data_IF_663643585804
#
_entry.id   IF_663643585804
#
_cell.length_a   1.000
_cell.length_b   1.000
_cell.length_c   1.000
_cell.angle_alpha   90.00
_cell.angle_beta   90.00
_cell.angle_gamma   90.00
#
_symmetry.space_group_name_H-M   'P 1'
#
loop_
_entity.id
_entity.type
_entity.pdbx_description
1 polymer ?
#
# COMPACT_ATOMS: atom_id res chain seq x y z
N UNK A 1 11.41 26.40 -74.84
CA UNK A 1 12.24 25.55 -73.94
C UNK A 1 12.26 26.42 -72.56
N UNK A 2 11.47 26.99 -71.63
CA UNK A 2 11.79 27.38 -70.07
C UNK A 2 10.95 27.01 -69.76
N UNK A 3 10.92 26.12 -68.29
CA UNK A 3 10.15 26.19 -67.94
C UNK A 3 9.96 26.78 -66.37
N UNK A 4 9.26 27.59 -65.89
CA UNK A 4 9.51 28.19 -64.69
C UNK A 4 9.20 27.54 -63.89
N UNK A 5 10.70 27.56 -62.83
CA UNK A 5 10.64 26.75 -61.26
C UNK A 5 10.01 27.62 -60.40
N UNK A 6 8.80 27.20 -60.36
CA UNK A 6 7.58 27.13 -59.41
C UNK A 6 8.63 27.03 -57.74
N UNK A 7 9.13 28.11 -57.42
CA UNK A 7 8.96 28.16 -55.81
C UNK A 7 8.27 27.88 -54.54
N UNK A 8 8.24 26.63 -54.49
CA UNK A 8 7.01 26.40 -53.18
C UNK A 8 6.83 27.29 -52.15
N UNK A 9 5.52 28.55 -51.80
CA UNK A 9 5.51 29.21 -51.21
C UNK A 9 5.42 28.19 -49.78
N UNK A 10 6.42 28.45 -49.00
CA UNK A 10 6.36 28.10 -47.85
C UNK A 10 5.68 28.71 -47.03
N UNK A 11 5.01 28.25 -46.78
CA UNK A 11 3.98 28.84 -45.60
C UNK A 11 4.11 28.82 -44.10
N UNK A 12 4.30 30.04 -43.37
CA UNK A 12 5.12 29.64 -42.12
C UNK A 12 3.51 29.20 -41.31
N UNK A 13 3.41 27.60 -41.07
CA UNK A 13 2.33 26.81 -40.25
C UNK A 13 3.41 26.70 -39.24
N UNK A 14 2.41 27.52 -38.03
CA UNK A 14 3.21 27.07 -36.64
C UNK A 14 2.39 25.72 -36.20
N UNK A 15 3.20 24.47 -35.81
CA UNK A 15 2.62 23.43 -35.70
C UNK A 15 1.99 23.70 -34.52
N UNK A 16 0.45 23.20 -34.29
CA UNK A 16 -0.21 23.12 -33.04
C UNK A 16 0.45 22.25 -31.74
N UNK A 17 1.60 21.24 -31.78
CA UNK A 17 2.05 20.94 -31.19
C UNK A 17 3.88 21.41 -30.77
N UNK A 18 4.21 22.80 -31.16
CA UNK A 18 5.20 23.42 -30.61
C UNK A 18 5.23 23.79 -29.80
N UNK A 19 7.00 23.35 -29.20
CA UNK A 19 7.10 23.38 -27.61
C UNK A 19 6.49 24.20 -27.10
N UNK A 20 6.94 25.90 -27.47
CA UNK A 20 6.30 27.08 -27.44
C UNK A 20 4.93 27.14 -26.73
N UNK A 21 3.75 26.23 -27.02
CA UNK A 21 2.22 26.02 -27.23
C UNK A 21 2.28 25.06 -25.87
N UNK A 22 2.70 24.21 -25.57
CA UNK A 22 2.71 22.97 -24.65
C UNK A 22 2.33 23.45 -23.26
N UNK A 23 1.31 23.29 -23.28
CA UNK A 23 0.66 23.68 -21.94
C UNK A 23 0.84 22.13 -21.33
N UNK A 24 0.86 22.18 -19.57
CA UNK A 24 1.39 21.18 -19.08
C UNK A 24 -0.04 20.17 -19.39
N UNK A 25 0.20 19.09 -19.68
CA UNK A 25 -1.04 17.97 -19.92
C UNK A 25 -1.51 17.81 -18.49
N UNK A 26 -0.92 18.03 -17.80
CA UNK A 26 -0.95 17.09 -15.93
C UNK A 26 -1.22 18.46 -14.75
N UNK A 27 -2.30 18.13 -14.50
CA UNK A 27 -2.17 19.10 -13.51
C UNK A 27 -1.67 18.74 -12.13
N UNK A 28 -0.74 19.79 -11.54
CA UNK A 28 0.23 19.36 -10.28
C UNK A 28 -0.52 18.57 -9.14
N UNK A 29 -0.06 18.06 -8.42
CA UNK A 29 -0.96 16.70 -7.55
C UNK A 29 -0.76 17.92 -6.08
N UNK A 30 -2.45 18.04 -5.78
CA UNK A 30 -2.84 18.74 -4.87
C UNK A 30 -2.44 17.94 -3.07
N UNK A 31 -1.74 18.41 -2.38
CA UNK A 31 -1.42 17.56 -1.32
C UNK A 31 -3.30 17.66 -0.58
N UNK A 32 -3.93 16.24 -0.16
CA UNK A 32 -5.01 16.14 0.09
C UNK A 32 -4.98 16.59 1.74
N UNK A 33 -5.61 17.08 2.77
CA UNK A 33 -5.43 16.77 4.48
C UNK A 33 -6.50 15.76 4.63
N UNK A 34 -6.52 15.20 5.21
CA UNK A 34 -7.88 13.79 5.59
C UNK A 34 -8.21 14.73 7.03
N UNK A 35 -9.63 15.09 7.37
CA UNK A 35 -9.85 15.48 8.69
C UNK A 35 -10.16 14.05 9.72
N UNK A 36 -10.13 14.15 10.73
CA UNK A 36 -10.63 13.41 11.94
C UNK A 36 -11.97 12.88 11.63
N UNK A 37 -12.30 11.46 11.84
CA UNK A 37 -13.80 11.13 11.84
C UNK A 37 -13.67 10.22 13.08
N UNK A 38 -14.72 10.29 13.83
CA UNK A 38 -15.02 9.50 15.34
C UNK A 38 -16.58 8.52 14.96
N UNK A 39 -15.89 7.42 15.78
CA UNK A 39 -17.44 6.84 15.16
C UNK A 39 -17.43 5.02 15.78
N UNK A 40 -18.18 4.24 15.86
CA UNK A 40 -18.31 2.89 16.39
C UNK A 40 -17.19 2.39 15.34
N UNK A 41 -17.57 2.25 14.30
CA UNK A 41 -16.72 1.72 12.73
C UNK A 41 -15.37 2.37 12.98
N UNK A 42 -14.52 3.75 13.51
CA UNK A 42 -13.52 4.01 13.49
C UNK A 42 -12.53 2.92 15.09
N UNK A 43 -13.64 2.96 15.73
CA UNK A 43 -13.16 2.40 16.95
C UNK A 43 -12.54 1.02 16.84
N UNK A 44 -13.77 -0.08 16.06
CA UNK A 44 -13.74 -0.97 15.16
C UNK A 44 -12.16 -1.15 14.22
N UNK A 45 -12.07 -0.10 13.68
CA UNK A 45 -10.86 -0.21 12.54
C UNK A 45 -9.49 -0.02 13.19
N UNK A 46 -9.26 0.74 14.46
CA UNK A 46 -8.03 0.84 15.74
C UNK A 46 -8.14 -1.08 16.23
N UNK A 47 -9.14 -0.83 16.73
CA UNK A 47 -8.69 -2.43 16.89
C UNK A 47 -8.19 -3.88 15.85
N UNK A 48 -8.71 -3.15 14.99
CA UNK A 48 -8.45 -4.44 13.44
C UNK A 48 -7.13 -4.09 13.37
N UNK A 49 -6.42 -2.82 13.30
CA UNK A 49 -5.23 -2.39 13.14
C UNK A 49 -3.94 -2.80 14.24
N UNK A 50 -4.63 -2.43 15.35
CA UNK A 50 -4.00 -3.10 16.76
C UNK A 50 -3.47 -4.84 16.93
N UNK A 51 -4.74 -5.57 16.42
CA UNK A 51 -4.58 -7.03 16.26
C UNK A 51 -3.12 -7.40 14.87
N UNK A 52 -3.66 -7.07 14.00
CA UNK A 52 -2.81 -7.34 12.68
C UNK A 52 -1.76 -7.12 12.66
N UNK A 53 -1.14 -5.57 13.20
CA UNK A 53 -0.02 -5.35 13.69
C UNK A 53 0.64 -6.20 14.48
N UNK A 54 -0.30 -6.02 15.54
CA UNK A 54 0.63 -7.38 16.78
C UNK A 54 0.94 -8.53 16.01
N UNK A 55 0.17 -9.19 15.38
CA UNK A 55 0.19 -10.26 14.72
C UNK A 55 1.87 -10.50 13.90
N UNK A 56 1.72 -9.16 12.86
CA UNK A 56 2.64 -8.64 12.18
C UNK A 56 3.97 -9.03 12.94
N UNK A 57 4.69 -8.15 13.98
CA UNK A 57 5.16 -8.18 14.49
C UNK A 57 5.67 -8.68 15.45
N UNK A 58 4.90 -9.25 16.08
CA UNK A 58 5.18 -10.29 17.22
C UNK A 58 5.72 -11.38 16.75
N UNK A 59 4.44 -12.32 15.91
CA UNK A 59 5.02 -13.49 14.88
C UNK A 59 6.36 -13.94 14.76
N UNK A 60 7.64 -12.86 14.38
CA UNK A 60 9.15 -13.23 14.33
C UNK A 60 9.90 -13.42 15.41
N UNK A 61 9.19 -12.99 16.83
CA UNK A 61 9.92 -12.96 17.75
C UNK A 61 9.31 -14.02 19.02
N UNK A 62 8.32 -14.93 18.39
CA UNK A 62 7.86 -16.19 18.92
C UNK A 62 8.93 -17.01 18.60
N UNK A 63 9.64 -17.57 20.01
CA UNK A 63 10.40 -18.80 19.66
C UNK A 63 9.86 -19.72 20.19
N UNK A 64 10.56 -20.61 19.52
CA UNK A 64 9.57 -22.27 19.37
C UNK A 64 10.64 -22.98 19.04
N UNK A 65 10.54 -24.22 20.31
CA UNK A 65 11.67 -25.31 20.16
C UNK A 65 11.42 -26.54 19.82
N UNK A 66 12.12 -27.09 18.80
CA UNK A 66 12.05 -28.35 17.85
C UNK A 66 12.77 -28.87 17.89
N UNK A 67 13.72 -28.89 18.55
CA UNK A 67 15.15 -29.86 18.99
C UNK A 67 16.37 -29.04 18.88
N UNK A 68 17.66 -30.17 19.39
CA UNK A 68 19.22 -29.19 19.29
C UNK A 68 19.53 -28.75 17.81
N UNK A 69 19.06 -29.18 16.87
CA UNK A 69 19.49 -28.69 14.69
C UNK A 69 18.28 -27.79 14.68
N UNK A 70 17.29 -27.57 14.86
CA UNK A 70 16.28 -26.86 14.30
C UNK A 70 15.98 -25.42 14.64
N UNK A 71 16.07 -24.76 13.55
CA UNK A 71 15.88 -23.33 14.39
C UNK A 71 14.24 -22.79 14.50
N UNK A 72 14.99 -21.90 15.91
CA UNK A 72 13.81 -21.87 16.69
C UNK A 72 12.85 -20.94 16.69
N UNK A 73 12.95 -20.15 15.60
CA UNK A 73 11.96 -19.03 15.25
C UNK A 73 10.37 -19.79 14.40
N UNK A 74 9.05 -19.18 15.50
CA UNK A 74 8.09 -20.63 15.24
C UNK A 74 7.17 -20.21 13.87
N UNK A 75 7.67 -19.16 12.81
CA UNK A 75 7.33 -18.82 11.52
C UNK A 75 8.36 -18.46 10.73
N UNK A 76 9.02 -19.85 10.15
CA UNK A 76 10.29 -19.39 9.22
C UNK A 76 10.43 -20.33 8.18
N UNK A 77 10.68 -19.46 6.77
CA UNK A 77 10.54 -19.85 5.43
C UNK A 77 12.21 -20.08 5.34
N UNK A 78 12.53 -21.17 5.06
CA UNK A 78 14.09 -21.66 4.90
C UNK A 78 14.24 -21.53 3.63
N UNK A 79 14.42 -20.58 2.74
CA UNK A 79 15.23 -20.81 1.70
C UNK A 79 15.63 -21.82 1.21
N UNK A 80 17.21 -22.02 1.96
CA UNK A 80 18.17 -22.67 1.78
C UNK A 80 17.59 -24.21 1.78
N UNK A 81 17.31 -25.13 2.79
CA UNK A 81 16.59 -26.10 2.66
C UNK A 81 15.04 -26.04 2.17
N UNK A 82 14.59 -25.28 1.64
CA UNK A 82 13.34 -25.40 1.04
C UNK A 82 12.19 -25.62 1.79
N UNK A 83 12.83 -25.46 3.21
CA UNK A 83 11.73 -25.87 4.19
C UNK A 83 10.73 -24.83 4.79
N UNK A 84 9.29 -24.48 4.59
CA UNK A 84 8.69 -24.01 5.94
C UNK A 84 8.04 -24.62 6.74
N UNK A 85 8.50 -23.60 7.76
CA UNK A 85 8.21 -24.33 9.46
C UNK A 85 7.06 -23.09 9.95
N UNK A 86 6.29 -23.86 10.31
CA UNK A 86 4.72 -22.98 10.52
C UNK A 86 4.31 -23.78 12.52
N UNK A 87 5.24 -22.83 13.45
CA UNK A 87 5.19 -23.89 14.43
C UNK A 87 5.82 -25.26 14.71
N UNK A 88 4.83 -25.81 15.25
CA UNK A 88 5.11 -28.10 14.98
C UNK A 88 4.84 -28.36 13.62
N UNK A 89 4.52 -27.34 12.81
CA UNK A 89 3.91 -28.13 11.29
C UNK A 89 5.23 -27.75 10.60
N UNK A 90 5.94 -29.18 9.87
CA UNK A 90 7.14 -28.87 8.70
C UNK A 90 6.15 -28.71 7.71
N UNK A 91 6.42 -27.96 6.52
CA UNK A 91 6.04 -28.53 5.19
C UNK A 91 7.35 -28.52 4.54
N UNK A 92 7.13 -29.68 3.82
CA UNK A 92 7.94 -30.02 2.78
C UNK A 92 7.53 -29.67 1.13
N UNK A 93 8.81 -29.86 0.83
CA UNK A 93 8.12 -29.13 -0.75
C UNK A 93 6.93 -30.48 -1.43
N UNK A 94 6.91 -31.33 -1.33
CA UNK A 94 6.14 -32.05 -1.85
C UNK A 94 4.58 -32.33 -1.37
N UNK A 95 4.70 -31.94 0.19
CA UNK A 95 3.55 -31.20 1.22
C UNK A 95 2.72 -29.99 1.00
N UNK A 96 3.38 -29.29 -0.33
CA UNK A 96 3.20 -27.67 -0.43
C UNK A 96 1.14 -27.88 -0.85
N UNK A 97 0.72 -29.05 -1.45
CA UNK A 97 -0.54 -28.95 -1.17
C UNK A 97 -1.28 -28.71 -0.65
N UNK A 98 -1.17 -28.70 0.84
CA UNK A 98 -1.70 -28.39 1.89
C UNK A 98 -2.05 -26.68 2.49
N UNK A 99 -0.22 -26.04 1.82
CA UNK A 99 -0.80 -24.38 1.44
C UNK A 99 -1.20 -23.67 0.60
N UNK A 100 -1.15 -25.19 -0.65
CA UNK A 100 -2.03 -24.31 -2.16
C UNK A 100 -3.77 -24.26 -1.57
N UNK A 101 -4.08 -25.72 -0.99
CA UNK A 101 -5.65 -25.75 -0.69
C UNK A 101 -6.19 -24.59 0.41
N UNK A 102 -5.03 -24.16 1.37
CA UNK A 102 -5.69 -23.38 2.50
C UNK A 102 -5.76 -21.57 1.58
N UNK A 103 -4.91 -21.22 0.41
CA UNK A 103 -4.73 -20.39 -0.23
C UNK A 103 -6.12 -20.59 -1.14
N UNK A 104 -6.41 -21.84 -1.92
CA UNK A 104 -8.05 -21.43 -2.74
C UNK A 104 -9.15 -21.12 -1.36
N UNK A 105 -9.41 -22.30 -0.19
CA UNK A 105 -9.86 -21.76 0.73
C UNK A 105 -10.17 -20.57 1.19
N UNK A 106 -9.06 -19.94 1.37
CA UNK A 106 -9.29 -18.40 2.17
C UNK A 106 -9.35 -17.24 0.63
N UNK A 107 -9.53 -17.89 -0.69
CA UNK A 107 -10.14 -16.96 -1.89
C UNK A 107 -11.09 -16.93 -1.99
N UNK A 108 -11.87 -18.25 -2.04
CA UNK A 108 -13.20 -18.65 -1.71
C UNK A 108 -13.71 -18.26 -0.50
N UNK A 109 -13.25 -17.79 0.28
CA UNK A 109 -14.09 -17.62 1.65
C UNK A 109 -13.80 -15.54 1.57
N UNK A 110 -12.65 -14.88 1.04
CA UNK A 110 -12.73 -13.58 0.71
C UNK A 110 -13.74 -13.18 -0.28
N UNK A 111 -13.84 -13.88 -1.33
CA UNK A 111 -14.87 -14.14 -2.67
C UNK A 111 -15.93 -14.05 -1.67
N UNK A 112 -16.60 -14.80 -0.72
CA UNK A 112 -18.01 -14.53 -0.19
C UNK A 112 -17.84 -13.76 0.42
N UNK A 113 -17.12 -13.79 1.27
CA UNK A 113 -17.12 -12.20 2.17
C UNK A 113 -17.41 -11.11 1.52
N UNK A 114 -16.49 -10.85 0.20
CA UNK A 114 -17.07 -9.38 -0.53
C UNK A 114 -17.99 -9.59 -1.06
N UNK A 115 -18.73 -10.50 -1.39
CA UNK A 115 -19.74 -10.61 -2.23
C UNK A 115 -21.05 -10.35 -1.38
N UNK A 116 -21.09 -10.90 -0.31
CA UNK A 116 -22.09 -10.74 0.87
C UNK A 116 -21.85 -8.91 1.95
N UNK A 117 -20.97 -8.83 2.29
CA UNK A 117 -20.64 -7.60 2.98
C UNK A 117 -20.08 -6.57 2.37
N UNK A 118 -19.69 -6.98 1.23
CA UNK A 118 -18.88 -5.92 0.28
C UNK A 118 -17.35 -5.94 0.41
N UNK A 119 -16.97 -3.93 0.92
CA UNK A 119 -16.07 -3.84 1.53
C UNK A 119 -14.87 -4.19 2.09
N UNK A 120 -15.88 -4.69 3.03
CA UNK A 120 -15.07 -5.56 5.02
C UNK A 120 -13.93 -5.97 4.72
N UNK A 121 -13.78 -6.66 3.83
CA UNK A 121 -11.89 -6.98 4.04
C UNK A 121 -11.03 -5.94 3.64
N UNK A 122 -11.20 -5.13 2.66
CA UNK A 122 -10.52 -4.26 2.56
C UNK A 122 -10.51 -2.84 2.90
N UNK A 123 -11.67 -2.60 3.64
CA UNK A 123 -11.93 -1.54 4.30
C UNK A 123 -11.25 -1.50 5.64
N UNK A 124 -11.03 -2.89 6.09
CA UNK A 124 -10.83 -2.91 7.97
C UNK A 124 -9.12 -3.73 7.71
N UNK A 125 -8.60 -4.48 7.08
CA UNK A 125 -7.82 -5.94 7.01
C UNK A 125 -6.86 -5.91 6.31
N UNK A 126 -7.04 -4.95 4.39
CA UNK A 126 -6.17 -4.82 4.50
C UNK A 126 -4.73 -4.60 4.43
N UNK A 127 -3.74 -4.87 4.26
CA UNK A 127 -2.60 -4.64 4.62
C UNK A 127 -2.15 -3.31 4.45
N UNK A 128 -2.31 -3.02 3.05
CA UNK A 128 -2.36 -1.49 2.51
C UNK A 128 -3.31 -0.15 3.59
N UNK A 129 -4.32 -1.15 3.76
CA UNK A 129 -5.37 0.00 4.71
C UNK A 129 -4.32 0.46 6.09
N UNK A 130 -4.22 -0.85 6.88
CA UNK A 130 -4.05 -0.69 7.89
C UNK A 130 -2.63 -0.30 8.28
N UNK A 131 -1.75 0.16 6.84
CA UNK A 131 -0.19 1.04 7.11
C UNK A 131 -0.33 2.50 6.84
N UNK A 132 -1.57 3.14 5.96
CA UNK A 132 -1.95 4.08 5.46
C UNK A 132 -2.86 4.29 6.84
N UNK A 133 -3.70 3.78 7.45
CA UNK A 133 -3.75 4.46 8.56
C UNK A 133 -3.40 4.76 9.49
N UNK A 134 -2.33 3.97 10.31
CA UNK A 134 -1.11 4.05 10.91
C UNK A 134 -0.54 4.85 10.52
N UNK A 135 -0.08 5.20 9.35
CA UNK A 135 1.22 6.75 8.85
C UNK A 135 0.14 8.00 9.03
N UNK A 136 -1.12 8.12 8.73
CA UNK A 136 -2.37 8.51 9.28
C UNK A 136 -2.41 9.33 10.56
N UNK A 137 -2.13 8.16 10.96
CA UNK A 137 -2.79 8.54 12.40
C UNK A 137 -1.08 9.14 13.09
N UNK A 138 -0.15 8.49 12.90
CA UNK A 138 1.18 9.12 13.27
C UNK A 138 1.02 10.66 12.75
N UNK A 139 0.93 10.72 11.41
CA UNK A 139 1.13 11.89 10.97
C UNK A 139 -0.06 13.35 11.76
N UNK A 140 -1.12 12.56 12.14
CA UNK A 140 -1.95 13.77 13.02
C UNK A 140 -1.31 13.73 14.21
N UNK A 141 -1.02 12.52 14.85
CA UNK A 141 -0.19 12.98 16.11
C UNK A 141 0.84 13.85 16.62
N UNK A 142 1.91 14.05 15.32
CA UNK A 142 3.05 14.71 15.08
C UNK A 142 2.36 16.14 14.59
N UNK A 143 1.75 16.25 13.36
CA UNK A 143 1.47 17.61 12.87
C UNK A 143 -0.25 18.50 13.28
N UNK A 144 -0.60 17.58 14.05
CA UNK A 144 -2.20 17.95 14.55
C UNK A 144 -3.26 17.92 13.58
N UNK A 145 -4.26 18.02 13.34
CA UNK A 145 -5.43 17.97 12.98
C UNK A 145 -5.44 19.40 11.36
N UNK A 146 -6.47 18.60 10.56
CA UNK A 146 -6.64 19.48 9.16
C UNK A 146 -5.91 20.70 9.58
N UNK A 147 -6.55 21.56 10.48
CA UNK A 147 -6.51 23.30 9.90
C UNK A 147 -4.85 23.53 10.57
N UNK A 148 -3.91 22.37 11.27
CA UNK A 148 -2.97 22.54 11.93
C UNK A 148 -1.97 22.43 10.58
N UNK A 149 -2.18 21.25 9.70
CA UNK A 149 -1.52 20.84 8.37
C UNK A 149 -1.64 22.06 7.40
N UNK A 150 -2.98 22.38 6.97
CA UNK A 150 -2.69 23.61 6.51
C UNK A 150 -2.24 24.75 6.50
N UNK A 151 -1.97 25.16 7.99
CA UNK A 151 -1.61 26.55 8.38
C UNK A 151 -0.19 25.90 8.46
N UNK A 152 0.44 24.90 8.74
CA UNK A 152 2.24 24.18 8.61
C UNK A 152 2.15 24.08 7.27
N UNK A 153 1.35 23.77 6.09
CA UNK A 153 1.88 23.77 4.81
C UNK A 153 2.50 25.78 3.63
N UNK A 154 1.13 25.94 4.62
CA UNK A 154 1.38 27.78 4.40
C UNK A 154 2.55 28.49 4.87
N UNK A 155 3.14 27.67 5.86
CA UNK A 155 4.16 28.51 6.80
C UNK A 155 5.44 28.66 6.34
N UNK A 156 6.53 29.82 6.24
CA UNK A 156 7.49 29.32 5.79
C UNK A 156 8.63 28.91 6.40
N UNK A 157 9.37 28.56 6.04
CA UNK A 157 10.88 26.85 6.36
C UNK A 157 11.48 27.70 7.51
N UNK A 158 11.17 27.59 9.01
CA UNK A 158 11.46 27.89 10.07
C UNK A 158 11.66 26.81 11.27
N UNK A 159 12.01 26.63 12.21
CA UNK A 159 12.51 25.58 12.71
C UNK A 159 10.96 24.93 13.75
N UNK A 160 10.06 26.03 13.77
CA UNK A 160 8.87 25.81 13.68
C UNK A 160 7.79 25.29 12.82
N UNK A 161 8.63 24.91 12.14
CA UNK A 161 7.95 24.34 10.84
C UNK A 161 8.44 22.76 10.70
#
# INVERSE_FOLDING_TARGET
MLADHQTPERFDVEPVNSPKQRQPLYAARKKIFPRAVSGHFRRFKWLMMLVTLTIYYVTPWIRWDRGPYAPDQAVLVDLANRRFFFFFIEIWPQEFYYVAGMLVMAGIGLFLVTSTVGRAWCGYACPQTVWVDLFLAVERFIDGDRNSQIKLNAAPWTPAK
#
